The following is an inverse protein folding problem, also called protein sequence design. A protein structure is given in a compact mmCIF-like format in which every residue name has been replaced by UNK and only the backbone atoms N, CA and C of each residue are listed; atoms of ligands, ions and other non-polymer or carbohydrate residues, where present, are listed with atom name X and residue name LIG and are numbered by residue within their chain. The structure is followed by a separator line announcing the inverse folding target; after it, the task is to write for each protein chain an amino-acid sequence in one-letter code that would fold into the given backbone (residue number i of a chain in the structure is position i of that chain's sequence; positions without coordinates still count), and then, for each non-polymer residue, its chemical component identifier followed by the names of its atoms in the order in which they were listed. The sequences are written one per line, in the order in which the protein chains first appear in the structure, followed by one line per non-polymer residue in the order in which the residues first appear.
data_IF_593629077040
#
_entry.id   IF_593629077040
#
_cell.length_a   1.000
_cell.length_b   1.000
_cell.length_c   1.000
_cell.angle_alpha   90.00
_cell.angle_beta   90.00
_cell.angle_gamma   90.00
#
_symmetry.space_group_name_H-M   'P 1'
#
loop_
_entity.id
_entity.type
_entity.pdbx_description
1 polymer ?
#
# COMPACT_ATOMS: atom_id res chain seq x y z
N UNK A 1 -12.75 16.30 -13.07
CA UNK A 1 -13.56 15.14 -13.40
C UNK A 1 -13.54 14.34 -12.12
N UNK A 2 -14.57 13.47 -11.27
CA UNK A 2 -14.34 12.45 -10.26
C UNK A 2 -14.19 11.25 -11.09
N UNK A 3 -13.34 10.25 -10.78
CA UNK A 3 -12.32 8.75 -11.06
C UNK A 3 -12.69 7.95 -10.07
N UNK A 4 -12.76 6.55 -10.58
CA UNK A 4 -12.24 5.23 -9.94
C UNK A 4 -11.14 5.33 -9.95
N UNK A 5 -10.77 5.06 -8.78
CA UNK A 5 -9.27 4.61 -8.67
C UNK A 5 -8.88 3.93 -7.71
N UNK A 6 -7.24 3.12 -7.87
CA UNK A 6 -6.77 2.34 -6.71
C UNK A 6 -5.65 3.22 -5.40
N UNK A 7 -6.26 3.24 -4.30
CA UNK A 7 -5.54 4.13 -3.70
C UNK A 7 -4.42 2.75 -2.73
N UNK A 8 -3.00 2.86 -2.96
CA UNK A 8 -2.34 1.91 -2.53
C UNK A 8 -2.28 2.41 -0.67
N UNK A 9 -2.69 1.44 -0.15
CA UNK A 9 -2.60 1.48 1.64
C UNK A 9 -1.43 0.82 2.14
N UNK A 10 -0.16 1.41 2.70
CA UNK A 10 0.84 0.82 3.73
C UNK A 10 0.86 0.58 4.53
N UNK A 11 0.72 0.09 5.54
CA UNK A 11 0.53 -0.45 6.88
C UNK A 11 2.37 -0.43 7.33
N UNK A 12 3.03 0.29 8.32
CA UNK A 12 4.06 -0.38 8.97
C UNK A 12 3.75 -0.92 10.13
N UNK A 13 4.12 -1.85 11.14
CA UNK A 13 4.16 -2.60 11.90
C UNK A 13 2.61 -3.51 12.25
N UNK A 14 2.87 -3.84 13.11
CA UNK A 14 1.44 -4.82 13.79
C UNK A 14 0.85 -4.10 15.68
N UNK A 15 -0.30 -4.80 15.96
CA UNK A 15 -0.74 -4.46 17.28
C UNK A 15 -0.66 -3.12 17.50
N UNK A 16 -0.28 -2.34 18.37
CA UNK A 16 0.23 -0.68 18.95
C UNK A 16 1.00 -0.10 18.26
N UNK A 17 1.77 -1.16 16.99
CA UNK A 17 3.10 -0.49 16.71
C UNK A 17 2.14 -0.08 14.93
N UNK A 18 0.80 -0.91 14.99
CA UNK A 18 0.04 -0.18 13.53
C UNK A 18 -0.31 1.17 13.18
N UNK A 19 0.96 1.60 11.91
CA UNK A 19 0.78 3.01 11.54
C UNK A 19 0.02 2.88 9.89
N UNK A 20 -0.52 3.76 9.64
CA UNK A 20 -0.74 3.58 8.33
C UNK A 20 0.46 5.01 7.95
N UNK A 21 0.83 4.65 6.06
CA UNK A 21 1.59 6.02 5.95
C UNK A 21 0.88 7.16 5.23
N UNK A 22 1.41 7.98 5.56
CA UNK A 22 0.58 9.33 4.95
C UNK A 22 0.76 9.07 3.57
N UNK A 23 0.16 10.16 2.68
CA UNK A 23 0.52 10.18 0.94
C UNK A 23 0.38 9.13 0.46
N UNK A 24 -0.99 8.39 0.17
CA UNK A 24 -0.76 7.05 -0.50
C UNK A 24 -0.77 7.75 -2.01
N UNK A 25 -0.43 6.39 -2.85
CA UNK A 25 -0.55 6.41 -3.97
C UNK A 25 -1.55 6.32 -4.60
N UNK A 26 -1.90 7.02 -5.93
CA UNK A 26 -3.32 6.33 -6.70
C UNK A 26 -3.19 5.83 -7.54
N UNK A 27 -3.96 4.93 -8.12
CA UNK A 27 -3.36 4.19 -9.63
C UNK A 27 -5.04 4.22 -10.65
N UNK A 28 -4.76 4.08 -11.50
CA UNK A 28 -6.30 3.90 -12.54
C UNK A 28 -6.01 2.64 -12.83
N UNK A 29 -5.03 1.63 -12.69
CA UNK A 29 -4.95 0.31 -12.85
C UNK A 29 -4.82 -0.29 -11.94
N UNK A 30 -5.80 -1.38 -11.71
CA UNK A 30 -5.38 -2.18 -10.32
C UNK A 30 -4.32 -3.38 -10.22
N UNK A 31 -4.00 -3.75 -11.65
CA UNK A 31 -2.68 -4.22 -11.99
C UNK A 31 -1.39 -3.78 -11.38
N UNK A 32 -1.57 -2.47 -11.50
CA UNK A 32 -0.55 -1.21 -11.65
C UNK A 32 -0.63 -1.16 -9.94
N UNK A 33 -1.34 -1.37 -9.10
CA UNK A 33 -1.60 -0.79 -7.77
C UNK A 33 -1.11 -1.95 -7.10
N UNK A 34 -1.45 -3.37 -7.41
CA UNK A 34 -1.57 -4.51 -6.97
C UNK A 34 0.25 -4.67 -7.28
N UNK A 35 0.71 -4.71 -8.07
CA UNK A 35 2.39 -4.76 -8.37
C UNK A 35 3.12 -3.81 -7.25
N UNK A 36 2.95 -2.79 -6.83
CA UNK A 36 3.32 -1.75 -6.15
C UNK A 36 3.32 -2.06 -4.36
N UNK A 37 1.47 -2.82 -4.10
CA UNK A 37 1.38 -3.65 -3.25
C UNK A 37 2.02 -4.50 -2.45
N UNK A 38 2.79 -5.66 -3.81
CA UNK A 38 3.05 -6.29 -3.45
C UNK A 38 4.84 -6.17 -3.07
N UNK A 39 5.44 -5.19 -4.44
CA UNK A 39 6.38 -5.00 -4.45
C UNK A 39 7.37 -4.69 -2.87
N UNK A 40 6.64 -3.41 -2.61
CA UNK A 40 6.83 -2.43 -1.61
C UNK A 40 7.06 -3.42 -0.13
N UNK A 41 6.43 -4.44 0.64
CA UNK A 41 6.53 -5.54 1.90
C UNK A 41 7.95 -5.97 1.45
N UNK A 42 8.30 -6.53 0.05
CA UNK A 42 9.52 -7.01 -0.11
C UNK A 42 10.63 -6.37 0.26
N UNK A 43 10.40 -4.77 0.20
CA UNK A 43 11.97 -4.46 0.75
C UNK A 43 12.52 -4.71 1.65
N UNK A 44 11.85 -5.09 3.10
CA UNK A 44 12.26 -4.54 4.02
C UNK A 44 11.99 -6.08 5.22
N UNK A 45 11.66 -7.28 4.79
CA UNK A 45 11.00 -8.29 5.53
C UNK A 45 11.00 -9.89 4.62
N UNK A 46 11.48 -11.19 5.34
CA UNK A 46 11.80 -11.96 4.98
C UNK A 46 10.47 -12.89 4.51
N UNK A 47 10.63 -13.18 3.56
CA UNK A 47 9.12 -13.75 2.68
C UNK A 47 8.44 -14.84 2.81
N UNK A 48 9.30 -15.78 3.95
CA UNK A 48 8.92 -16.96 4.54
C UNK A 48 8.23 -17.20 5.35
N UNK A 49 8.28 -15.90 7.04
CA UNK A 49 8.13 -16.18 8.22
C UNK A 49 7.98 -14.84 8.65
N UNK A 50 6.71 -14.29 8.48
CA UNK A 50 6.72 -12.94 8.87
C UNK A 50 6.32 -12.89 10.78
N UNK A 51 6.29 -14.24 11.45
CA UNK A 51 6.37 -14.60 12.76
C UNK A 51 7.98 -14.01 13.07
N UNK A 52 8.93 -14.33 12.54
CA UNK A 52 10.41 -13.99 12.50
C UNK A 52 10.51 -12.33 12.49
N UNK A 53 9.70 -11.63 11.89
CA UNK A 53 10.24 -10.00 11.84
C UNK A 53 9.21 -9.20 12.91
N UNK A 54 10.13 -8.60 13.27
CA UNK A 54 9.82 -7.59 14.44
C UNK A 54 8.03 -7.22 14.37
N UNK A 55 7.08 -7.00 15.44
CA UNK A 55 6.06 -6.26 14.90
C UNK A 55 6.37 -4.97 14.48
N UNK A 56 6.79 -4.07 14.50
CA UNK A 56 7.51 -2.99 14.61
C UNK A 56 7.69 -2.43 12.72
N UNK A 57 8.35 -3.43 12.14
CA UNK A 57 9.26 -3.42 11.37
C UNK A 57 8.18 -4.44 9.67
N UNK A 58 6.84 -5.37 10.73
CA UNK A 58 6.13 -5.40 9.51
C UNK A 58 5.66 -5.19 8.61
N UNK A 59 5.42 -5.24 7.90
CA UNK A 59 5.02 -4.27 6.34
C UNK A 59 3.24 -5.26 5.71
N UNK A 60 2.42 -4.23 5.59
CA UNK A 60 1.40 -4.81 5.09
C UNK A 60 0.87 -4.32 4.05
N UNK A 61 0.64 -4.02 2.25
CA UNK A 61 0.62 -2.83 1.63
C UNK A 61 -0.92 -3.92 0.66
N UNK A 62 -1.88 -2.87 0.22
CA UNK A 62 -2.98 -3.52 -0.58
C UNK A 62 -3.91 -2.02 -1.16
N UNK A 63 -4.37 -2.85 -1.91
CA UNK A 63 -5.18 -1.40 -3.15
C UNK A 63 -6.67 -1.37 -2.46
N UNK A 64 -6.78 -0.32 -2.45
CA UNK A 64 -8.32 0.00 -1.27
C UNK A 64 -8.73 1.02 -2.86
N UNK A 65 -10.01 1.00 -3.35
CA UNK A 65 -11.00 1.63 -4.12
C UNK A 65 -11.14 3.03 -4.00
N UNK A 66 -11.36 3.58 -3.92
CA UNK A 66 -11.79 5.04 -3.95
C UNK A 66 -12.27 6.04 -5.12
N UNK A 67 -13.21 6.72 -4.72
CA UNK A 67 -13.59 7.97 -5.63
C UNK A 67 -13.39 9.58 -5.44
N UNK A 68 -12.28 10.05 -6.28
CA UNK A 68 -11.76 11.10 -6.48
C UNK A 68 -11.30 11.86 -7.11
N UNK A 69 -11.35 13.39 -6.96
CA UNK A 69 -10.73 14.23 -8.14
C UNK A 69 -9.52 13.35 -9.14
N UNK A 70 -9.83 13.65 -10.25
CA UNK A 70 -9.00 13.38 -11.17
C UNK A 70 -8.15 14.98 -10.92
N UNK A 71 -6.71 14.45 -10.98
CA UNK A 71 -5.69 15.29 -11.08
C UNK A 71 -4.43 14.49 -11.39
N UNK A 72 -3.07 15.39 -11.45
CA UNK A 72 -1.93 14.69 -12.31
C UNK A 72 -1.05 13.75 -11.70
N UNK A 73 -1.91 13.59 -10.29
CA UNK A 73 -1.46 12.70 -9.01
C UNK A 73 -1.55 11.25 -9.32
N UNK A 74 -2.30 10.65 -10.15
CA UNK A 74 -2.65 9.93 -10.12
C UNK A 74 -1.94 8.59 -11.13
N UNK A 75 -1.84 7.98 -11.60
CA UNK A 75 -0.68 6.81 -11.72
C UNK A 75 -1.19 6.37 -13.21
N UNK A 76 -0.93 6.42 -14.19
CA UNK A 76 -1.45 5.35 -15.27
C UNK A 76 -0.69 3.96 -15.01
#
# INVERSE_FOLDING_TARGET
MMVHAFMLVVVLGTGEFRKVQPSPMYFYSIDRCQYFAKAVPRQYGNYSFTSRVDPKDRITAYCKPVYIKDNDGIYK
#
